data_IF_998442969278
#
_entry.id   IF_998442969278
#
_cell.length_a   1.000
_cell.length_b   1.000
_cell.length_c   1.000
_cell.angle_alpha   90.00
_cell.angle_beta   90.00
_cell.angle_gamma   90.00
#
_symmetry.space_group_name_H-M   'P 1'
#
loop_
_entity.id
_entity.type
_entity.pdbx_description
1 polymer ?
#
# COMPACT_ATOMS: atom_id res chain seq x y z
N UNK A 1 8.98 5.07 12.55
CA UNK A 1 8.03 4.34 11.72
C UNK A 1 9.35 2.95 11.42
N UNK A 2 9.11 1.79 11.55
CA UNK A 2 9.96 1.16 10.81
C UNK A 2 9.54 0.74 9.86
N UNK A 3 10.91 0.22 9.20
CA UNK A 3 10.12 -0.37 7.70
C UNK A 3 9.96 -2.25 7.88
N UNK A 4 9.55 -2.34 6.91
CA UNK A 4 8.87 -3.74 6.67
C UNK A 4 10.73 -4.16 6.34
N UNK A 5 10.60 -5.43 6.38
CA UNK A 5 12.03 -6.29 5.90
C UNK A 5 11.75 -6.84 4.87
N UNK A 6 10.18 -7.99 4.40
CA UNK A 6 9.93 -8.48 3.41
C UNK A 6 8.76 -8.18 2.80
N UNK A 7 9.03 -7.98 1.67
CA UNK A 7 7.78 -7.76 0.74
C UNK A 7 6.42 -8.24 1.08
N UNK A 8 6.64 -9.49 1.17
CA UNK A 8 5.38 -10.28 1.16
C UNK A 8 4.30 -9.42 2.38
N UNK A 9 5.16 -9.09 3.58
CA UNK A 9 4.27 -8.85 5.03
C UNK A 9 4.13 -7.40 4.41
N UNK A 10 4.94 -6.41 4.00
CA UNK A 10 4.13 -5.44 3.69
C UNK A 10 3.18 -5.41 2.58
N UNK A 11 3.06 -6.19 1.70
CA UNK A 11 1.94 -5.67 0.24
C UNK A 11 0.91 -6.46 1.18
N UNK A 12 0.75 -7.80 2.28
CA UNK A 12 -0.49 -7.76 2.77
C UNK A 12 -0.88 -7.11 3.76
N UNK A 13 0.14 -6.21 4.38
CA UNK A 13 -0.56 -5.77 5.28
C UNK A 13 -0.79 -4.24 5.06
N UNK A 14 -0.34 -3.44 3.94
CA UNK A 14 -1.09 -2.89 2.98
C UNK A 14 -2.24 -2.70 2.60
N UNK A 15 -2.84 -4.15 1.68
CA UNK A 15 -3.99 -4.39 1.22
C UNK A 15 -5.04 -4.40 2.33
N UNK A 16 -4.24 -5.17 3.36
CA UNK A 16 -5.07 -5.20 5.06
C UNK A 16 -5.91 -4.18 5.15
N UNK A 17 -4.96 -3.12 5.51
CA UNK A 17 -4.89 -1.05 5.46
C UNK A 17 -5.70 -0.82 4.97
N UNK A 18 -5.82 -0.71 3.16
CA UNK A 18 -6.41 -0.48 2.65
C UNK A 18 -8.53 -0.87 2.32
N UNK A 19 -8.07 -2.30 2.32
CA UNK A 19 -9.84 -2.74 2.91
C UNK A 19 -10.14 -2.40 4.19
N UNK A 20 -9.54 -1.62 5.26
CA UNK A 20 -10.39 -1.14 6.15
C UNK A 20 -11.27 -0.27 6.31
N UNK A 21 -10.35 1.16 5.72
CA UNK A 21 -10.92 2.32 5.42
C UNK A 21 -10.27 2.50 4.15
N UNK A 22 -11.13 2.24 3.09
CA UNK A 22 -10.07 3.27 1.67
C UNK A 22 -10.28 4.68 1.62
N UNK A 23 -11.28 5.54 2.36
CA UNK A 23 -11.28 7.06 2.07
C UNK A 23 -10.42 7.80 3.11
N UNK A 24 -9.69 7.14 4.09
CA UNK A 24 -8.74 7.82 4.61
C UNK A 24 -7.16 6.97 4.38
N UNK A 25 -6.97 5.79 3.42
CA UNK A 25 -5.79 5.47 3.06
C UNK A 25 -4.94 6.42 2.08
N UNK A 26 -4.00 6.63 1.81
CA UNK A 26 -2.87 7.22 1.29
C UNK A 26 -1.64 6.19 0.51
N UNK A 27 -1.70 5.99 -0.35
CA UNK A 27 -0.19 5.25 -1.36
C UNK A 27 0.47 6.26 -1.87
N UNK A 28 1.63 6.80 -1.22
CA UNK A 28 2.68 7.07 -1.82
C UNK A 28 4.28 6.09 -2.44
N UNK A 29 4.72 6.86 -3.43
CA UNK A 29 5.71 6.06 -4.00
C UNK A 29 6.73 6.97 -4.10
N UNK A 30 7.88 7.00 -3.66
CA UNK A 30 9.04 7.80 -3.71
C UNK A 30 10.18 7.40 -4.37
N UNK A 31 10.48 7.85 -5.70
CA UNK A 31 11.88 7.24 -6.95
C UNK A 31 12.74 8.52 -6.40
N UNK A 32 14.31 7.41 -6.12
CA UNK A 32 15.23 8.32 -6.00
C UNK A 32 16.24 7.69 -6.62
N UNK A 33 16.28 8.24 -8.26
CA UNK A 33 17.58 7.81 -9.12
C UNK A 33 19.19 8.05 -8.88
N UNK A 34 19.06 8.87 -7.75
CA UNK A 34 20.95 9.28 -7.28
C UNK A 34 20.89 8.13 -6.75
N UNK A 35 20.61 7.43 -5.70
CA UNK A 35 20.57 6.46 -4.18
C UNK A 35 20.34 5.56 -4.94
N UNK A 36 19.64 5.19 -6.01
CA UNK A 36 19.41 3.70 -6.55
C UNK A 36 18.10 3.64 -6.04
N UNK A 37 17.50 4.01 -4.94
CA UNK A 37 16.36 3.49 -4.40
C UNK A 37 14.94 4.02 -4.29
N UNK A 38 13.96 2.71 -4.21
CA UNK A 38 12.53 3.68 -3.92
C UNK A 38 12.30 3.04 -3.00
N UNK A 39 11.04 4.04 -2.43
CA UNK A 39 10.28 3.81 -1.63
C UNK A 39 8.46 3.73 -1.47
N UNK A 40 7.91 2.82 -0.80
CA UNK A 40 6.43 3.12 -0.57
C UNK A 40 5.92 3.05 0.06
N UNK A 41 5.33 3.65 0.66
CA UNK A 41 4.40 4.41 1.91
C UNK A 41 2.82 3.56 1.71
N UNK A 42 2.30 3.46 2.98
CA UNK A 42 0.73 3.11 2.56
C UNK A 42 0.33 3.93 4.38
N UNK A 43 -0.76 4.35 4.76
CA UNK A 43 -1.62 4.97 5.34
C UNK A 43 -2.31 5.52 5.31
N UNK A 44 -2.90 5.85 7.01
CA UNK A 44 -4.40 6.25 7.09
C UNK A 44 -4.27 7.40 8.25
N UNK A 45 -3.28 7.53 8.14
CA UNK A 45 -2.21 8.96 9.58
C UNK A 45 -2.44 8.17 10.89
N UNK A 46 -2.91 7.25 11.33
CA UNK A 46 -2.65 6.41 12.37
C UNK A 46 -1.98 5.24 12.44
N UNK A 47 -1.87 4.36 11.08
CA UNK A 47 -0.92 2.86 10.85
C UNK A 47 0.01 3.72 9.94
N UNK A 48 1.50 3.82 9.91
CA UNK A 48 2.52 3.82 8.59
C UNK A 48 3.13 2.67 8.29
N UNK A 49 3.04 2.22 6.89
CA UNK A 49 3.47 1.05 6.68
C UNK A 49 4.52 1.61 5.29
N UNK A 50 5.43 1.16 5.64
CA UNK A 50 6.90 1.27 4.97
C UNK A 50 7.72 0.61 4.28
N UNK A 51 7.77 0.20 2.78
CA UNK A 51 9.05 -0.56 2.05
C UNK A 51 9.49 0.19 1.56
N UNK A 52 11.43 0.42 2.10
CA UNK A 52 12.10 0.72 0.46
C UNK A 52 13.04 -0.27 0.35
N UNK A 53 13.43 -0.31 -0.79
CA UNK A 53 14.35 -1.08 -1.71
C UNK A 53 15.26 -0.28 -2.30
N UNK A 54 16.39 -1.08 -2.52
CA UNK A 54 17.79 -0.75 -4.01
C UNK A 54 17.21 -1.72 -4.61
N UNK A 55 16.54 -2.85 -4.68
CA UNK A 55 16.45 -3.84 -5.39
C UNK A 55 15.42 -3.65 -6.86
N UNK A 56 16.13 -3.77 -7.67
CA UNK A 56 15.59 -3.63 -9.10
C UNK A 56 14.45 -5.10 -9.45
N UNK A 57 14.49 -6.33 -8.93
CA UNK A 57 13.45 -6.73 -8.82
C UNK A 57 12.16 -6.65 -8.20
N UNK A 58 12.35 -5.62 -7.33
CA UNK A 58 10.95 -5.30 -6.39
C UNK A 58 10.17 -4.25 -6.95
N UNK A 59 10.77 -3.44 -8.33
CA UNK A 59 9.89 -2.56 -9.10
C UNK A 59 8.88 -3.01 -9.26
N UNK A 60 8.87 -4.22 -9.95
CA UNK A 60 7.33 -4.89 -11.01
C UNK A 60 6.56 -5.20 -9.71
N UNK A 61 7.53 -5.67 -8.42
CA UNK A 61 6.07 -5.96 -7.56
C UNK A 61 5.75 -5.01 -7.05
N UNK A 62 6.40 -3.70 -7.11
CA UNK A 62 5.52 -2.02 -5.81
C UNK A 62 4.44 -2.24 -7.62
N UNK A 63 4.95 -1.86 -8.80
CA UNK A 63 3.90 -1.46 -9.96
C UNK A 63 2.72 -2.37 -9.98
N UNK A 64 3.14 -3.59 -9.72
CA UNK A 64 1.85 -4.71 -9.48
C UNK A 64 1.08 -4.30 -8.21
N UNK A 65 1.68 -3.76 -7.15
CA UNK A 65 0.58 -3.71 -5.88
C UNK A 65 -0.09 -2.16 -6.04
N UNK A 66 0.70 -1.34 -6.51
CA UNK A 66 0.08 0.12 -6.87
C UNK A 66 -1.04 0.29 -7.83
N UNK A 67 -0.85 -0.75 -8.89
CA UNK A 67 -1.63 -0.78 -9.94
C UNK A 67 -3.08 -2.08 -9.12
N UNK A 68 -2.65 -2.68 -8.43
CA UNK A 68 -3.87 -3.42 -7.95
C UNK A 68 -4.61 -2.41 -6.71
N UNK A 69 -4.28 -1.87 -6.67
CA UNK A 69 -4.55 -0.95 -5.33
C UNK A 69 -5.83 0.32 -6.32
N UNK A 70 -5.19 1.29 -7.32
CA UNK A 70 -5.93 1.81 -8.09
C UNK A 70 -6.88 1.05 -8.81
N UNK A 71 -7.11 -0.06 -9.14
CA UNK A 71 -8.07 -0.98 -9.43
C UNK A 71 -9.15 -0.75 -9.10
N UNK A 72 -8.91 -0.99 -7.12
CA UNK A 72 -9.69 -1.29 -5.90
C UNK A 72 -10.41 0.05 -5.45
N UNK A 73 -9.51 1.17 -5.98
CA UNK A 73 -9.97 2.54 -5.77
C UNK A 73 -11.43 3.05 -6.79
N UNK A 74 -11.59 2.66 -7.92
CA UNK A 74 -12.18 3.14 -8.70
C UNK A 74 -13.27 1.85 -8.59
N UNK A 75 -13.21 0.52 -8.48
CA UNK A 75 -14.66 -0.74 -8.39
C UNK A 75 -15.41 -0.10 -7.69
N UNK A 76 -16.84 0.03 -8.33
CA UNK A 76 -17.80 0.10 -7.57
C UNK A 76 -18.13 -0.58 -5.95
N UNK A 77 -17.50 -1.73 -5.80
CA UNK A 77 -17.69 -2.55 -4.79
C UNK A 77 -16.21 -2.49 -3.57
N UNK A 78 -16.39 -1.78 -3.29
CA UNK A 78 -15.63 -1.52 -2.19
C UNK A 78 -17.00 -1.72 -1.26
N UNK A 79 -16.97 -1.92 -0.58
CA UNK A 79 -17.46 -3.28 0.47
C UNK A 79 -18.64 -1.96 1.02
N UNK A 80 -19.92 -2.13 0.57
CA UNK A 80 -20.70 -1.68 0.87
C UNK A 80 -20.76 -2.35 2.50
N UNK A 81 -20.75 -1.44 3.16
CA UNK A 81 -20.91 -1.69 4.76
C UNK A 81 -21.66 -2.26 5.08
N UNK A 82 -21.27 -3.79 5.70
CA UNK A 82 -22.20 -4.97 6.17
C UNK A 82 -22.04 -3.87 7.81
N UNK A 83 -22.63 -3.36 7.97
CA UNK A 83 -23.34 -2.72 9.43
C UNK A 83 -24.72 -3.37 9.58
N UNK A 84 -25.24 -4.38 9.67
CA UNK A 84 -26.65 -4.48 10.55
C UNK A 84 -26.31 -3.59 11.25
N UNK A 85 -27.19 -2.71 12.02
CA UNK A 85 -27.89 -1.99 12.66
C UNK A 85 -28.96 -3.18 13.50
N UNK A 86 -29.07 -3.71 14.51
CA UNK A 86 -30.12 -3.78 15.24
C UNK A 86 -30.70 -2.33 15.72
#
# INVERSE_FOLDING_TARGET
>A
MPYYQTWEEFARAAEKLYLTDPMKVRVVLKYRHCDGNICMKVTDDSVCLRYKTDQAQDVKKIEKLHGKLMRLMVSKESHSGAMETD
#
